data_IF_714967514138
#
_entry.id   IF_714967514138
#
_cell.length_a   1.000
_cell.length_b   1.000
_cell.length_c   1.000
_cell.angle_alpha   90.00
_cell.angle_beta   90.00
_cell.angle_gamma   90.00
#
_symmetry.space_group_name_H-M   'P 1'
#
loop_
_entity.id
_entity.type
_entity.pdbx_description
1 polymer ?
#
# COMPACT_ATOMS: atom_id res chain seq x y z
N UNK A 1 -33.17 -5.05 4.98
CA UNK A 1 -31.52 -5.29 4.66
C UNK A 1 -30.82 -5.14 3.43
N UNK A 2 -30.80 -3.88 3.27
CA UNK A 2 -30.23 -3.19 1.93
C UNK A 2 -29.71 -1.99 2.11
N UNK A 3 -29.34 -1.17 2.96
CA UNK A 3 -29.52 0.00 3.44
C UNK A 3 -27.88 0.74 2.77
N UNK A 4 -27.15 0.27 2.06
CA UNK A 4 -25.82 0.33 1.51
C UNK A 4 -24.55 -0.41 1.00
N UNK A 5 -26.04 -0.07 -0.28
CA UNK A 5 -25.01 -0.99 -1.72
C UNK A 5 -24.74 0.39 -2.96
N UNK A 6 -23.79 1.01 -2.75
CA UNK A 6 -23.68 2.24 -3.40
C UNK A 6 -22.15 1.52 -4.46
N UNK A 7 -21.91 2.44 -5.76
CA UNK A 7 -21.23 1.75 -6.61
C UNK A 7 -20.57 3.23 -6.79
N UNK A 8 -19.49 2.63 -7.38
CA UNK A 8 -18.09 4.07 -7.99
C UNK A 8 -18.71 4.98 -8.74
N UNK A 9 -19.81 5.73 -8.44
CA UNK A 9 -20.51 6.66 -9.56
C UNK A 9 -20.69 7.90 -8.44
N UNK A 10 -21.68 9.07 -8.50
CA UNK A 10 -21.68 10.23 -8.24
C UNK A 10 -22.77 10.07 -6.79
N UNK A 11 -23.18 8.94 -6.38
CA UNK A 11 -24.33 8.41 -5.52
C UNK A 11 -23.51 7.96 -4.58
N UNK A 12 -22.61 7.34 -4.66
CA UNK A 12 -21.61 6.77 -4.37
C UNK A 12 -20.68 7.77 -2.99
N UNK A 13 -20.37 8.70 -4.30
CA UNK A 13 -19.29 9.54 -3.66
C UNK A 13 -20.00 11.05 -2.61
N UNK A 14 -21.44 11.12 -2.64
CA UNK A 14 -21.94 11.72 -2.14
C UNK A 14 -22.38 10.76 -0.70
N UNK A 15 -22.31 9.86 -0.28
CA UNK A 15 -22.99 8.93 0.31
C UNK A 15 -21.54 8.46 1.41
N UNK A 16 -20.24 8.29 0.63
CA UNK A 16 -19.17 8.27 1.30
C UNK A 16 -18.32 9.40 1.89
N UNK A 17 -18.94 10.56 1.20
CA UNK A 17 -18.69 12.14 2.23
C UNK A 17 -19.52 11.91 3.44
N UNK A 18 -20.65 11.76 3.55
CA UNK A 18 -21.37 12.02 4.36
C UNK A 18 -20.87 10.89 5.80
N UNK A 19 -20.67 9.63 5.26
CA UNK A 19 -20.25 8.75 6.58
C UNK A 19 -18.76 9.50 7.02
N UNK A 20 -17.75 9.74 5.88
CA UNK A 20 -16.32 10.22 5.88
C UNK A 20 -16.67 11.67 7.29
N UNK A 21 -17.30 12.05 6.63
CA UNK A 21 -17.79 13.67 7.80
C UNK A 21 -18.56 13.44 9.15
N UNK A 22 -18.69 11.98 9.47
CA UNK A 22 -19.28 11.68 10.45
C UNK A 22 -17.97 10.46 11.26
N UNK A 23 -16.69 11.21 10.56
CA UNK A 23 -15.71 9.94 11.97
C UNK A 23 -15.84 8.40 10.64
N UNK A 24 -16.81 8.16 9.99
CA UNK A 24 -17.29 6.35 9.70
C UNK A 24 -16.10 5.86 8.54
N UNK A 25 -15.59 4.87 8.35
CA UNK A 25 -14.57 3.98 8.11
C UNK A 25 -15.85 3.63 6.33
N UNK A 26 -15.42 3.95 5.45
CA UNK A 26 -15.86 3.36 4.43
C UNK A 26 -14.92 2.18 3.76
N UNK A 27 -15.42 1.22 2.65
CA UNK A 27 -14.78 0.62 2.17
C UNK A 27 -14.95 1.16 0.80
N UNK A 28 -13.90 0.72 -0.22
CA UNK A 28 -13.97 1.09 -1.92
C UNK A 28 -12.77 -0.05 -2.40
N UNK A 29 -13.18 0.15 -4.24
CA UNK A 29 -12.55 -1.10 -4.26
C UNK A 29 -10.81 0.81 -4.84
N UNK A 30 -9.97 0.06 -5.26
CA UNK A 30 -9.07 0.71 -5.89
C UNK A 30 -8.18 0.27 -7.49
N UNK A 31 -7.51 0.97 -7.65
CA UNK A 31 -6.27 0.56 -9.02
C UNK A 31 -5.34 -0.50 -8.39
N UNK A 32 -5.52 -1.69 -6.89
CA UNK A 32 -4.61 -2.56 -6.74
C UNK A 32 -5.63 -3.66 -5.95
N UNK A 33 -6.07 -3.40 -5.03
CA UNK A 33 -6.96 -4.29 -4.24
C UNK A 33 -7.88 -3.53 -3.51
N UNK A 34 -9.01 -3.77 -2.92
CA UNK A 34 -10.05 -3.29 -2.25
C UNK A 34 -9.66 -2.35 -0.84
N UNK A 35 -9.79 -1.56 -0.36
CA UNK A 35 -9.26 -0.36 0.71
C UNK A 35 -10.21 -0.65 1.89
N UNK A 36 -9.86 0.04 2.72
CA UNK A 36 -10.95 0.27 3.49
C UNK A 36 -10.11 1.70 4.03
N UNK A 37 -11.12 3.22 4.32
CA UNK A 37 -10.23 4.14 4.73
C UNK A 37 -11.24 5.27 5.54
N UNK A 38 -10.90 6.14 6.27
CA UNK A 38 -11.34 7.34 7.01
C UNK A 38 -10.34 8.31 6.94
N UNK A 39 -10.74 9.61 7.24
CA UNK A 39 -10.45 11.18 7.42
C UNK A 39 -9.24 11.20 8.09
N UNK A 40 -7.96 11.30 7.39
CA UNK A 40 -6.72 11.15 7.84
C UNK A 40 -6.56 11.96 8.68
N UNK A 41 -7.35 13.16 9.15
CA UNK A 41 -7.17 13.62 10.48
C UNK A 41 -8.30 13.55 11.34
N UNK A 42 -8.89 12.31 11.48
CA UNK A 42 -9.71 12.07 12.49
C UNK A 42 -8.69 10.81 13.26
N UNK A 43 -8.02 10.76 14.70
CA UNK A 43 -7.39 10.00 15.33
C UNK A 43 -8.52 8.85 15.21
N UNK A 44 -9.69 9.04 16.10
CA UNK A 44 -10.98 8.01 16.55
C UNK A 44 -11.31 6.91 15.15
N UNK A 45 -11.28 8.12 14.41
CA UNK A 45 -11.42 6.74 12.57
C UNK A 45 -10.04 5.91 12.47
N UNK A 46 -8.85 6.26 12.49
CA UNK A 46 -7.63 5.56 12.44
C UNK A 46 -7.48 4.47 13.44
N UNK A 47 -7.95 4.89 14.60
CA UNK A 47 -7.81 3.93 15.75
C UNK A 47 -9.18 2.91 16.08
N UNK A 48 -10.13 3.02 15.19
CA UNK A 48 -11.35 2.27 14.73
C UNK A 48 -10.37 1.04 13.48
N UNK A 49 -9.55 1.77 12.87
CA UNK A 49 -9.01 1.21 11.43
C UNK A 49 -8.12 -0.24 11.96
N UNK A 50 -7.34 0.75 12.60
CA UNK A 50 -6.50 -0.11 13.52
C UNK A 50 -7.06 -1.22 14.14
N UNK A 51 -8.00 -1.31 15.44
CA UNK A 51 -8.79 -2.50 16.22
C UNK A 51 -9.70 -3.17 14.96
N UNK A 52 -10.41 -2.76 14.35
CA UNK A 52 -10.90 -3.14 13.01
C UNK A 52 -9.93 -4.39 12.26
N UNK A 53 -8.82 -3.97 12.28
CA UNK A 53 -7.95 -4.86 11.01
C UNK A 53 -7.02 -5.46 12.18
N UNK A 54 -6.89 -5.97 13.12
CA UNK A 54 -6.13 -6.38 14.15
C UNK A 54 -5.07 -5.76 14.19
N UNK A 55 -4.25 -4.83 13.90
CA UNK A 55 -3.01 -4.15 13.00
C UNK A 55 -2.42 -3.59 14.20
N UNK A 56 -0.92 -3.98 14.36
CA UNK A 56 0.25 -3.12 15.46
C UNK A 56 0.56 -2.13 14.73
N UNK A 57 0.17 -0.77 15.49
CA UNK A 57 0.56 0.87 15.43
C UNK A 57 2.18 0.69 14.92
N UNK A 58 3.05 0.24 15.02
CA UNK A 58 4.42 0.26 14.55
C UNK A 58 4.57 -0.07 12.58
N UNK A 59 2.99 -0.51 11.93
CA UNK A 59 2.82 -0.23 10.57
C UNK A 59 1.99 0.72 10.14
N UNK A 60 2.11 2.07 10.24
CA UNK A 60 1.00 3.03 10.18
C UNK A 60 0.09 2.68 8.41
N UNK A 61 -0.82 3.06 8.04
CA UNK A 61 -1.48 3.12 7.28
C UNK A 61 -0.88 4.23 5.94
N UNK A 62 -1.39 4.12 5.07
CA UNK A 62 -1.49 5.04 3.58
C UNK A 62 -1.96 6.23 3.90
N UNK A 63 -1.41 7.96 3.33
CA UNK A 63 -1.98 8.74 3.25
C UNK A 63 -2.55 8.24 1.86
N UNK A 64 -3.91 9.04 1.24
CA UNK A 64 -4.10 8.76 0.11
C UNK A 64 -4.60 10.65 -0.04
N UNK A 65 -3.54 10.83 -1.50
CA UNK A 65 -4.00 12.15 -1.98
C UNK A 65 -4.58 12.16 -3.23
N UNK A 66 -5.60 13.01 -3.67
CA UNK A 66 -6.34 13.64 -4.77
C UNK A 66 -5.61 13.93 -6.26
N UNK A 67 -4.60 14.61 -6.01
CA UNK A 67 -3.96 14.76 -6.69
C UNK A 67 -2.10 15.42 -6.13
N UNK A 68 -1.27 15.74 -7.06
CA UNK A 68 -0.24 15.60 -6.72
C UNK A 68 0.86 17.18 -5.76
N UNK A 69 -0.19 18.17 -6.31
CA UNK A 69 -0.13 19.18 -5.58
C UNK A 69 0.49 19.55 -4.27
N UNK A 70 -0.99 18.72 -3.45
CA UNK A 70 -1.41 18.58 -2.01
C UNK A 70 -0.11 17.88 -1.59
N UNK A 71 0.98 17.45 -2.11
CA UNK A 71 2.36 16.30 -1.47
C UNK A 71 3.02 17.56 -1.19
N UNK A 72 2.99 18.58 -1.20
CA UNK A 72 3.64 19.80 -0.75
C UNK A 72 3.14 20.19 0.70
N UNK A 73 2.12 20.08 1.59
CA UNK A 73 1.45 19.93 2.50
C UNK A 73 1.98 19.07 3.77
N UNK A 74 2.19 18.21 3.40
CA UNK A 74 2.25 16.74 4.06
C UNK A 74 4.14 16.56 4.21
N UNK A 75 4.96 16.75 3.07
CA UNK A 75 6.15 16.10 3.00
C UNK A 75 7.32 17.30 3.17
N UNK A 76 8.11 16.66 3.72
CA UNK A 76 9.45 18.07 3.97
C UNK A 76 10.02 17.74 2.24
N UNK A 77 10.57 18.84 2.17
CA UNK A 77 11.18 18.71 0.31
C UNK A 77 12.38 17.32 0.31
N UNK A 78 12.09 16.49 -0.73
CA UNK A 78 12.64 15.09 -1.01
C UNK A 78 13.71 15.67 -1.81
N UNK A 79 14.77 14.98 -1.95
CA UNK A 79 15.77 14.55 -3.06
C UNK A 79 15.53 14.77 -4.36
N UNK A 80 16.27 15.18 -5.76
CA UNK A 80 15.40 15.14 -7.05
C UNK A 80 14.84 14.10 -7.22
N UNK A 81 15.99 12.69 -6.81
CA UNK A 81 15.72 11.60 -7.29
C UNK A 81 14.13 10.92 -6.57
N UNK A 82 14.39 11.17 -5.26
CA UNK A 82 12.92 10.83 -4.75
C UNK A 82 11.62 11.94 -5.44
N UNK A 83 11.80 12.88 -5.53
CA UNK A 83 10.83 13.77 -6.42
C UNK A 83 10.52 13.16 -8.10
N UNK A 84 11.37 12.62 -8.44
CA UNK A 84 11.14 12.44 -9.81
C UNK A 84 10.34 10.93 -9.82
N UNK A 85 10.55 10.09 -9.06
CA UNK A 85 9.83 9.02 -8.93
C UNK A 85 8.69 9.27 -8.34
N UNK A 86 8.13 10.38 -7.83
CA UNK A 86 6.71 10.42 -7.24
C UNK A 86 6.01 11.16 -8.78
N UNK A 87 6.75 12.05 -9.04
CA UNK A 87 6.35 12.30 -10.11
C UNK A 87 6.00 11.23 -11.92
N UNK A 88 7.34 10.58 -11.80
CA UNK A 88 6.96 9.36 -12.66
C UNK A 88 5.50 8.19 -12.24
N UNK A 89 5.49 7.89 -10.98
CA UNK A 89 4.51 6.57 -11.01
C UNK A 89 3.55 7.02 -10.64
N UNK A 90 2.87 8.29 -10.30
CA UNK A 90 2.13 8.91 -9.64
C UNK A 90 1.20 9.38 -10.82
N UNK A 91 -0.38 9.31 -10.67
CA UNK A 91 -1.13 8.38 -9.88
C UNK A 91 -0.58 7.09 -10.36
N UNK A 92 -1.09 6.12 -9.25
CA UNK A 92 -0.81 4.49 -10.03
C UNK A 92 -0.59 3.63 -8.18
N UNK A 93 0.17 2.76 -9.03
CA UNK A 93 0.26 1.41 -8.02
C UNK A 93 1.99 1.57 -7.06
N UNK A 94 2.77 3.10 -6.81
CA UNK A 94 3.52 3.53 -5.82
C UNK A 94 3.00 4.02 -4.61
N UNK A 95 3.23 3.52 -3.86
CA UNK A 95 3.56 4.13 -2.32
C UNK A 95 4.73 4.68 -1.65
N UNK A 96 5.39 5.60 -1.59
CA UNK A 96 6.17 6.58 -1.24
C UNK A 96 6.47 6.88 0.22
N UNK A 97 7.04 6.03 0.75
CA UNK A 97 7.55 6.73 2.25
C UNK A 97 8.13 8.07 2.43
N UNK A 98 8.01 9.08 2.83
CA UNK A 98 8.62 10.14 2.79
C UNK A 98 8.85 10.75 4.53
N UNK A 99 9.79 12.24 4.25
CA UNK A 99 9.69 12.39 5.76
C UNK A 99 8.68 13.95 5.61
N UNK A 100 7.81 13.68 6.96
CA UNK A 100 6.64 13.99 6.90
C UNK A 100 6.75 15.42 7.58
N UNK A 101 6.32 16.88 7.17
CA UNK A 101 5.99 17.90 8.08
C UNK A 101 4.52 17.96 9.11
N UNK A 102 5.15 18.43 10.64
CA UNK A 102 4.15 19.02 11.13
C UNK A 102 3.15 19.03 11.13
N UNK A 103 2.61 19.29 9.86
CA UNK A 103 1.01 19.78 9.38
C UNK A 103 0.38 18.12 9.35
N UNK A 104 1.44 17.49 8.89
CA UNK A 104 0.46 15.73 8.51
C UNK A 104 -0.15 15.17 9.57
N UNK A 105 -0.55 14.49 9.46
CA UNK A 105 -1.59 13.70 10.26
C UNK A 105 -0.91 12.99 11.32
N UNK A 106 -1.16 13.33 12.25
CA UNK A 106 -0.53 12.41 13.62
C UNK A 106 -0.51 10.66 13.76
N UNK A 107 -1.49 10.43 13.60
CA UNK A 107 -1.95 9.16 13.54
C UNK A 107 -1.19 8.46 12.46
N UNK A 108 -0.79 8.96 11.33
CA UNK A 108 -0.47 8.35 9.89
C UNK A 108 1.04 8.65 10.03
N UNK A 109 1.98 9.23 11.27
CA UNK A 109 3.33 9.39 11.30
C UNK A 109 4.00 7.86 11.47
N UNK A 110 4.98 7.27 11.00
CA UNK A 110 5.85 6.31 11.87
C UNK A 110 6.23 7.18 13.19
N UNK A 111 7.28 6.17 13.93
CA UNK A 111 7.95 6.51 15.09
C UNK A 111 9.36 7.37 13.99
N UNK A 112 9.86 7.42 13.13
CA UNK A 112 10.57 8.02 12.36
C UNK A 112 10.36 9.47 11.64
N UNK A 113 9.03 9.69 12.39
CA UNK A 113 8.67 10.84 11.72
C UNK A 113 8.49 11.15 9.89
N UNK A 114 8.01 10.00 9.27
CA UNK A 114 7.82 9.55 8.49
C UNK A 114 6.20 8.93 8.10
N UNK A 115 5.82 9.59 6.52
CA UNK A 115 4.58 9.30 6.70
C UNK A 115 4.48 8.57 5.12
N UNK A 116 3.66 7.50 4.80
CA UNK A 116 3.10 6.86 3.45
C UNK A 116 2.15 7.58 2.49
N UNK A 117 2.69 8.15 1.30
CA UNK A 117 1.64 8.27 0.50
C UNK A 117 1.53 7.93 -1.16
N UNK A 118 0.43 7.94 -1.50
CA UNK A 118 0.08 7.28 -3.12
C UNK A 118 -1.26 8.04 -3.41
N UNK A 119 -1.26 8.54 -4.95
CA UNK A 119 -2.39 8.81 -5.30
C UNK A 119 -2.89 7.65 -6.20
N UNK A 120 -4.24 6.98 -6.18
CA UNK A 120 -4.21 6.15 -6.37
C UNK A 120 -4.94 6.16 -7.84
N UNK A 121 -4.83 5.35 -9.18
CA UNK A 121 -5.02 5.74 -10.30
C UNK A 121 -6.67 5.42 -10.63
N UNK A 122 -7.20 5.30 -10.21
CA UNK A 122 -8.66 5.56 -9.85
C UNK A 122 -9.92 6.67 -9.76
N UNK A 123 -10.01 7.34 -10.59
CA UNK A 123 -10.88 8.63 -11.19
C UNK A 123 -11.73 8.93 -9.88
N UNK A 124 -12.82 7.91 -9.49
CA UNK A 124 -13.88 8.08 -8.07
C UNK A 124 -13.28 7.87 -7.36
N UNK A 125 -11.82 7.41 -6.45
CA UNK A 125 -11.52 8.06 -5.73
C UNK A 125 -10.71 9.06 -5.86
N UNK A 126 -9.94 9.66 -6.60
CA UNK A 126 -9.59 11.25 -6.69
C UNK A 126 -10.60 11.78 -6.66
N UNK A 127 -11.93 12.23 -7.06
CA UNK A 127 -12.89 12.72 -7.23
C UNK A 127 -13.28 12.93 -5.84
N UNK A 128 -13.71 11.69 -5.03
CA UNK A 128 -13.64 11.35 -3.61
C UNK A 128 -12.82 11.96 -2.63
N UNK A 129 -12.14 12.09 -2.74
CA UNK A 129 -11.01 12.41 -1.94
C UNK A 129 -11.22 13.90 -2.16
N UNK A 130 -10.99 14.41 -3.41
CA UNK A 130 -10.92 15.85 -3.74
C UNK A 130 -12.09 16.35 -3.60
N UNK A 131 -13.78 15.87 -3.82
CA UNK A 131 -14.85 17.00 -3.04
C UNK A 131 -14.52 16.65 -1.65
N UNK A 132 -13.50 15.58 -0.52
CA UNK A 132 -13.67 15.47 0.72
C UNK A 132 -13.30 16.75 1.08
N UNK A 133 -11.87 17.30 0.43
CA UNK A 133 -11.44 18.24 0.68
C UNK A 133 -10.03 18.13 1.44
N UNK A 134 -9.75 16.36 1.90
CA UNK A 134 -8.90 16.33 2.84
C UNK A 134 -8.12 14.95 2.29
N UNK A 135 -7.02 14.50 2.82
CA UNK A 135 -6.57 13.26 2.79
C UNK A 135 -7.16 11.75 3.44
N UNK A 136 -7.62 10.73 2.88
CA UNK A 136 -7.90 9.77 3.51
C UNK A 136 -6.31 8.96 3.80
N UNK A 137 -7.14 8.20 4.99
CA UNK A 137 -5.88 7.17 6.11
C UNK A 137 -6.45 5.94 5.26
N UNK A 138 -5.57 5.01 4.62
CA UNK A 138 -5.91 3.70 4.10
C UNK A 138 -5.28 2.88 4.25
N UNK A 139 -5.79 1.30 3.94
CA UNK A 139 -5.04 0.37 3.91
C UNK A 139 -5.93 -1.21 3.29
N UNK A 140 -5.43 -1.92 3.13
CA UNK A 140 -6.31 -3.01 2.26
C UNK A 140 -7.35 -3.27 3.32
N UNK A 141 -8.80 -3.73 2.84
CA UNK A 141 -9.63 -4.15 3.17
C UNK A 141 -10.05 -5.68 3.89
N UNK A 142 -8.22 -5.97 4.61
CA UNK A 142 -8.72 -6.93 5.33
C UNK A 142 -7.67 -6.71 6.53
N UNK A 143 -7.82 -8.57 7.64
CA UNK A 143 -7.54 -8.96 8.63
C UNK A 143 -5.73 -8.30 8.38
N UNK A 144 -5.45 -8.22 9.39
CA UNK A 144 -3.66 -7.86 9.06
C UNK A 144 -3.21 -9.35 9.10
N UNK A 145 -2.14 -9.65 8.12
CA UNK A 145 -1.78 -10.76 7.59
C UNK A 145 -2.33 -11.62 6.75
N UNK A 146 -3.32 -11.39 6.22
CA UNK A 146 -4.36 -12.24 5.57
C UNK A 146 -4.18 -11.58 4.34
N UNK A 147 -4.86 -12.57 3.33
CA UNK A 147 -4.77 -12.15 1.47
C UNK A 147 -5.72 -11.05 1.50
N UNK A 148 -5.33 -9.84 1.04
CA UNK A 148 -6.15 -8.55 0.40
C UNK A 148 -6.91 -8.86 -0.35
N UNK A 149 -8.37 -8.60 -0.07
CA UNK A 149 -9.34 -8.75 -1.29
C UNK A 149 -9.69 -8.09 -2.52
N UNK A 150 -9.54 -8.58 -3.81
CA UNK A 150 -9.29 -8.04 -4.83
C UNK A 150 -11.29 -7.61 -5.14
N UNK A 151 -12.03 -8.36 -4.61
CA UNK A 151 -13.03 -8.54 -4.44
C UNK A 151 -14.36 -7.89 -3.69
N UNK A 152 -15.48 -7.20 -3.48
CA UNK A 152 -16.29 -6.78 -2.51
C UNK A 152 -16.28 -8.20 -1.36
N UNK A 153 -16.69 -9.13 -1.98
CA UNK A 153 -17.45 -10.65 -1.63
C UNK A 153 -16.21 -11.34 -0.71
N UNK A 154 -14.77 -10.84 -0.96
CA UNK A 154 -13.92 -11.17 -0.19
C UNK A 154 -13.55 -10.67 1.01
N UNK A 155 -13.73 -9.29 1.54
CA UNK A 155 -13.98 -8.39 2.40
C UNK A 155 -14.57 -9.27 3.24
N UNK A 156 -13.62 -9.16 4.51
CA UNK A 156 -14.04 -9.66 5.89
C UNK A 156 -14.19 -8.89 6.82
N UNK A 157 -14.46 -7.39 6.53
CA UNK A 157 -14.15 -6.57 7.88
C UNK A 157 -15.71 -6.07 7.49
N UNK A 158 -16.11 -5.40 8.82
CA UNK A 158 -17.10 -4.74 8.80
C UNK A 158 -17.27 -3.59 8.75
N UNK A 159 -17.47 -2.12 8.02
CA UNK A 159 -17.39 -0.63 7.55
C UNK A 159 -19.13 0.07 7.85
N UNK A 160 -18.62 1.20 8.05
CA UNK A 160 -20.34 1.67 7.97
C UNK A 160 -20.77 2.36 7.07
N UNK A 161 -20.16 1.99 5.34
CA UNK A 161 -19.87 2.01 4.13
C UNK A 161 -19.65 1.18 3.43
N UNK A 162 -19.61 0.63 2.21
CA UNK A 162 -19.08 -0.47 1.11
C UNK A 162 -19.57 0.33 -0.08
N UNK A 163 -18.86 0.86 -0.84
CA UNK A 163 -18.72 0.73 -2.55
C UNK A 163 -18.28 -0.55 -2.99
N UNK A 164 -19.39 -0.82 -3.89
CA UNK A 164 -19.28 -2.37 -4.82
C UNK A 164 -19.46 -2.10 -5.71
N UNK A 165 -17.88 -1.77 -6.44
CA UNK A 165 -17.67 -2.33 -7.65
C UNK A 165 -15.96 -3.40 -7.91
N UNK A 166 -16.91 -4.29 -8.23
CA UNK A 166 -15.85 -5.11 -8.43
C UNK A 166 -15.53 -5.67 -10.20
N UNK A 167 -15.45 -4.02 -10.75
CA UNK A 167 -15.45 -3.97 -12.27
C UNK A 167 -13.98 -3.85 -12.08
N UNK A 168 -13.19 -2.65 -11.49
CA UNK A 168 -11.99 -2.21 -11.40
C UNK A 168 -11.19 -3.66 -11.25
N UNK A 169 -10.51 -4.09 -12.11
CA UNK A 169 -9.28 -5.23 -12.11
C UNK A 169 -8.41 -4.96 -10.54
N UNK A 170 -8.83 -5.82 -9.47
CA UNK A 170 -7.79 -5.58 -8.46
C UNK A 170 -6.72 -7.19 -8.58
N UNK A 171 -5.53 -7.02 -8.09
CA UNK A 171 -4.96 -7.96 -8.15
C UNK A 171 -3.74 -7.57 -7.12
N UNK A 172 -3.03 -7.19 -7.20
CA UNK A 172 -1.75 -6.92 -6.65
C UNK A 172 -1.50 -6.03 -5.83
N UNK A 173 -1.25 -5.51 -4.56
CA UNK A 173 -0.99 -4.30 -3.60
C UNK A 173 -0.48 -3.31 -4.33
N UNK A 174 -0.18 -2.15 -3.43
CA UNK A 174 0.92 -1.52 -4.39
C UNK A 174 2.31 -1.42 -3.42
N UNK A 175 3.38 -1.66 -4.53
CA UNK A 175 4.55 -1.43 -4.22
C UNK A 175 4.79 -0.42 -3.55
N UNK A 176 5.46 -0.53 -1.55
CA UNK A 176 5.94 0.09 -0.93
C UNK A 176 7.40 0.86 -1.13
N UNK A 177 8.12 1.86 -1.46
CA UNK A 177 9.58 2.18 -1.28
C UNK A 177 9.63 3.35 0.14
N UNK A 178 10.48 3.11 0.39
CA UNK A 178 11.02 4.20 1.12
C UNK A 178 12.18 5.06 0.83
N UNK A 179 11.65 6.26 0.37
CA UNK A 179 12.85 7.01 -0.05
C UNK A 179 13.13 8.40 0.75
N UNK A 180 12.76 8.08 2.01
CA UNK A 180 13.44 9.24 3.17
C UNK A 180 14.77 9.33 3.74
N UNK A 181 15.18 8.22 2.95
CA UNK A 181 16.50 8.17 3.07
C UNK A 181 17.18 7.39 1.96
N UNK A 182 18.58 7.59 1.76
CA UNK A 182 19.66 7.19 0.40
C UNK A 182 20.35 5.77 0.75
N UNK A 183 20.75 4.71 0.41
CA UNK A 183 20.01 4.46 -0.74
C UNK A 183 18.42 4.00 -0.29
N UNK A 184 17.75 4.33 -1.06
CA UNK A 184 16.18 3.48 -1.39
C UNK A 184 15.77 2.45 -1.13
N UNK A 185 14.77 2.19 -0.10
CA UNK A 185 14.42 0.46 0.33
C UNK A 185 13.15 0.03 0.41
N UNK A 186 13.28 -1.11 -0.71
CA UNK A 186 11.55 -1.25 -0.62
C UNK A 186 11.42 -2.34 0.42
N UNK A 187 10.51 -1.92 0.82
CA UNK A 187 9.50 -2.40 2.11
C UNK A 187 8.24 -3.73 1.60
N UNK A 188 7.81 -3.09 0.04
CA UNK A 188 6.75 -4.16 -0.11
C UNK A 188 6.76 -4.52 -1.71
N UNK A 189 6.92 -5.71 -2.39
CA UNK A 189 6.80 -5.93 -3.68
C UNK A 189 5.75 -5.66 -4.17
N UNK A 190 5.02 -5.55 -4.77
CA UNK A 190 3.71 -4.89 -5.96
C UNK A 190 3.51 -4.71 -7.11
N UNK A 191 2.67 -3.40 -7.70
CA UNK A 191 2.65 -3.98 -9.11
C UNK A 191 3.43 -3.33 -10.09
N UNK A 192 4.07 -2.44 -9.30
CA UNK A 192 5.63 -1.65 -9.88
C UNK A 192 6.85 -2.65 -9.55
N UNK A 193 7.55 -2.93 -10.59
CA UNK A 193 8.60 -4.11 -10.49
C UNK A 193 9.65 -3.06 -9.90
N UNK A 194 10.48 -4.06 -9.02
CA UNK A 194 12.08 -3.45 -8.67
C UNK A 194 12.97 -3.18 -9.76
N UNK A 195 12.37 -3.60 -10.55
CA UNK A 195 13.26 -3.29 -12.27
C UNK A 195 13.28 -2.80 -12.62
N UNK A 196 11.49 -1.97 -12.92
CA UNK A 196 11.54 -0.49 -13.49
C UNK A 196 11.80 0.56 -12.25
N UNK A 197 11.90 0.26 -11.09
CA UNK A 197 12.06 1.48 -10.23
C UNK A 197 13.90 1.79 -10.25
N UNK A 198 15.10 0.55 -10.23
CA UNK A 198 15.59 0.32 -10.62
C UNK A 198 16.50 1.01 -11.64
N UNK A 199 15.97 0.82 -12.99
CA UNK A 199 16.13 1.46 -14.17
C UNK A 199 15.48 2.74 -13.94
N UNK A 200 14.77 2.79 -13.31
CA UNK A 200 14.50 4.67 -13.44
C UNK A 200 15.27 5.23 -12.35
N UNK A 201 15.93 5.03 -11.71
CA UNK A 201 16.70 5.90 -10.57
C UNK A 201 17.96 5.70 -11.11
N UNK A 202 18.54 4.85 -11.89
CA UNK A 202 19.67 4.22 -12.13
C UNK A 202 20.66 4.06 -11.55
N UNK A 203 20.22 2.92 -10.29
CA UNK A 203 20.70 2.40 -8.93
C UNK A 203 20.13 1.44 -8.28
N UNK A 204 21.42 0.54 -7.82
CA UNK A 204 20.40 -0.32 -6.71
C UNK A 204 19.36 -0.34 -5.55
N UNK A 205 18.06 -0.88 -5.71
CA UNK A 205 17.52 -0.69 -4.26
C UNK A 205 17.39 -1.70 -3.49
N UNK A 206 17.69 -1.21 -1.97
CA UNK A 206 17.80 -2.14 -1.03
C UNK A 206 16.70 -2.39 -0.62
N UNK A 207 16.79 -4.14 -0.49
CA UNK A 207 15.09 -4.59 0.66
C UNK A 207 15.36 -4.68 1.92
N UNK A 208 14.21 -4.25 2.28
CA UNK A 208 13.82 -4.30 3.78
C UNK A 208 14.12 -6.36 3.91
N UNK A 209 14.30 -6.39 5.32
CA UNK A 209 14.57 -7.46 5.99
C UNK A 209 13.43 -8.47 5.95
N UNK A 210 11.98 -8.15 5.83
CA UNK A 210 11.04 -8.60 5.80
C UNK A 210 10.72 -8.70 4.66
N UNK A 211 11.11 -8.60 3.51
CA UNK A 211 10.51 -9.33 2.07
C UNK A 211 11.41 -10.64 2.11
N UNK A 212 10.32 -11.53 1.82
CA UNK A 212 10.55 -12.88 1.28
C UNK A 212 10.47 -13.38 0.04
N UNK A 213 11.10 -13.50 -0.66
CA UNK A 213 11.73 -14.41 -1.91
C UNK A 213 11.57 -15.62 -2.35
N UNK A 214 10.61 -15.62 -3.25
CA UNK A 214 9.98 -17.44 -3.31
C UNK A 214 11.32 -17.80 -5.08
N UNK A 215 12.20 -18.40 -4.84
CA UNK A 215 12.83 -19.23 -5.80
C UNK A 215 12.39 -19.99 -6.47
N UNK A 216 11.90 -19.99 -7.33
CA UNK A 216 11.33 -21.45 -8.34
C UNK A 216 12.56 -22.23 -9.44
N UNK A 217 12.52 -23.09 -8.88
CA UNK A 217 13.74 -24.20 -9.73
C UNK A 217 12.93 -24.86 -10.77
N UNK A 218 13.42 -24.59 -12.12
CA UNK A 218 13.23 -25.64 -13.28
C UNK A 218 14.12 -26.16 -13.32
N UNK A 219 13.90 -27.41 -13.78
CA UNK A 219 14.40 -28.43 -14.20
C UNK A 219 14.41 -29.33 -15.58
N UNK A 220 15.25 -29.31 -16.05
CA UNK A 220 14.62 -29.41 -17.61
C UNK A 220 14.50 -31.02 -18.34
N UNK A 221 15.30 -31.99 -16.90
CA UNK A 221 15.43 -33.23 -17.44
C UNK A 221 14.82 -33.78 -16.29
N UNK A 222 13.53 -33.35 -15.64
CA UNK A 222 13.12 -33.61 -14.37
C UNK A 222 14.30 -34.56 -12.94
N UNK A 223 15.44 -34.73 -13.27
CA UNK A 223 16.70 -34.99 -12.25
C UNK A 223 16.72 -34.27 -10.90
N UNK A 224 16.56 -32.78 -11.16
CA UNK A 224 16.27 -31.97 -10.07
C UNK A 224 15.35 -32.54 -8.90
N UNK A 225 15.58 -33.29 -8.39
CA UNK A 225 14.63 -33.35 -6.87
C UNK A 225 14.78 -32.23 -5.98
N UNK A 226 13.55 -31.83 -5.44
CA UNK A 226 13.70 -30.88 -4.55
C UNK A 226 14.76 -30.38 -3.42
N UNK A 227 15.27 -31.51 -3.14
CA UNK A 227 16.61 -31.86 -2.07
C UNK A 227 17.78 -31.10 -2.92
N UNK A 228 18.21 -31.19 -4.05
CA UNK A 228 19.16 -30.67 -4.77
C UNK A 228 19.29 -29.13 -5.20
N UNK A 229 18.34 -28.65 -5.44
CA UNK A 229 17.79 -27.50 -5.66
C UNK A 229 18.18 -26.71 -4.25
N UNK A 230 17.76 -27.41 -3.68
CA UNK A 230 18.00 -26.79 -2.15
C UNK A 230 19.34 -26.73 -1.63
N UNK A 231 20.10 -27.96 -1.47
CA UNK A 231 21.62 -27.87 -1.42
C UNK A 231 22.40 -26.89 -2.26
N UNK A 232 22.18 -26.33 -3.61
CA UNK A 232 22.81 -25.60 -4.33
C UNK A 232 22.37 -24.37 -3.77
N UNK A 233 21.41 -23.57 -3.78
CA UNK A 233 20.81 -22.91 -2.67
C UNK A 233 21.10 -22.58 -1.36
N UNK A 234 21.34 -23.26 -0.64
CA UNK A 234 21.89 -23.12 0.63
C UNK A 234 23.27 -23.07 0.69
N UNK A 235 24.04 -23.87 -0.17
CA UNK A 235 25.52 -23.46 -0.92
C UNK A 235 25.78 -21.64 -1.66
N UNK A 236 25.01 -21.30 -2.28
CA UNK A 236 24.95 -20.22 -3.04
C UNK A 236 24.97 -19.40 -1.90
N UNK A 237 23.78 -19.27 -1.08
CA UNK A 237 23.68 -18.14 -0.18
C UNK A 237 24.18 -17.77 0.99
N UNK A 238 24.96 -19.06 1.60
CA UNK A 238 26.00 -19.43 3.02
C UNK A 238 27.31 -18.41 2.26
N UNK A 239 27.61 -18.89 0.68
CA UNK A 239 28.80 -18.07 0.54
C UNK A 239 28.82 -16.21 0.68
N UNK A 240 27.30 -15.68 0.71
CA UNK A 240 26.97 -14.24 0.35
C UNK A 240 26.45 -13.97 2.31
N UNK A 241 26.64 -14.91 3.37
CA UNK A 241 26.62 -14.53 4.30
C UNK A 241 24.67 -13.84 5.01
N UNK A 242 24.39 -15.15 4.44
CA UNK A 242 22.81 -14.97 4.41
C UNK A 242 22.31 -16.07 5.43
N UNK A 243 22.19 -16.17 6.51
CA UNK A 243 21.68 -16.81 7.83
C UNK A 243 20.64 -17.20 8.30
N UNK A 244 19.29 -16.84 7.28
CA UNK A 244 17.88 -17.10 7.54
C UNK A 244 17.21 -17.52 6.42
N UNK A 245 17.53 -19.02 6.00
CA UNK A 245 16.44 -19.49 4.95
C UNK A 245 16.40 -20.34 5.18
N UNK A 246 14.51 -20.31 4.83
CA UNK A 246 13.59 -21.57 5.16
C UNK A 246 13.39 -22.14 3.78
N UNK A 247 13.87 -23.36 3.46
CA UNK A 247 13.37 -24.27 1.95
C UNK A 247 12.32 -24.87 2.90
N UNK A 248 11.27 -24.88 1.75
CA UNK A 248 10.06 -25.96 1.89
C UNK A 248 9.98 -26.78 0.55
N UNK A 249 10.06 -28.04 0.52
CA UNK A 249 9.48 -28.69 -0.94
C UNK A 249 8.11 -28.89 -0.73
#
# INVERSE_FOLDING_TARGET
>A
MERYRFRSDNQGIRQALVVLGQGGIIAFPTDTVYGIGCDAFNEAGIDRMYRLKKRKREKPFVMFLAYKDLLSNYVLKSGVTARAVFDHFEPGALTLIMKAKRKAPRGLLSSMGTISIRIPEYEFLRKLISQFGKPLATTSANIAGTMSPTRYREMNLHVDLAIKDDSIPCGVASTVLDVSLYPFVLLRKGCVSIFALERFVSAKIRFDRSILFNILFVCTGNSCRSPIAEGIVRKLLKAKKYDKIKVSS
#
